data_IF_111258068209
#
_entry.id   IF_111258068209
#
_cell.length_a   1.000
_cell.length_b   1.000
_cell.length_c   1.000
_cell.angle_alpha   90.00
_cell.angle_beta   90.00
_cell.angle_gamma   90.00
#
_symmetry.space_group_name_H-M   'P 1'
#
loop_
_entity.id
_entity.type
_entity.pdbx_description
1 polymer ?
#
# COMPACT_ATOMS: atom_id res chain seq x y z
N UNK A 1 -22.44 10.33 26.15
CA UNK A 1 -23.06 9.40 25.31
C UNK A 1 -22.66 10.40 23.63
N UNK A 2 -22.99 11.79 23.79
CA UNK A 2 -22.63 12.76 22.40
C UNK A 2 -20.99 12.54 21.62
N UNK A 3 -20.53 11.84 21.85
CA UNK A 3 -18.97 11.93 21.44
C UNK A 3 -18.95 10.90 20.34
N UNK A 4 -19.73 9.74 20.91
CA UNK A 4 -19.89 8.59 19.77
C UNK A 4 -21.07 8.81 18.82
N UNK A 5 -21.59 9.89 18.88
CA UNK A 5 -22.58 9.21 17.87
C UNK A 5 -22.39 10.61 16.51
N UNK A 6 -21.63 11.68 17.11
CA UNK A 6 -20.16 12.60 16.09
C UNK A 6 -19.91 11.92 15.68
N UNK A 7 -18.76 10.83 16.04
CA UNK A 7 -17.59 9.84 15.63
C UNK A 7 -18.09 8.71 14.07
N UNK A 8 -19.51 8.30 14.69
CA UNK A 8 -20.20 7.23 13.23
C UNK A 8 -20.91 8.36 12.63
N UNK A 9 -21.64 9.02 12.73
CA UNK A 9 -21.68 10.12 11.72
C UNK A 9 -20.70 10.76 10.72
N UNK A 10 -19.81 11.62 11.39
CA UNK A 10 -18.43 11.76 10.44
C UNK A 10 -18.25 10.57 9.41
N UNK A 11 -17.76 9.27 9.80
CA UNK A 11 -17.58 8.32 9.45
C UNK A 11 -18.24 7.63 8.46
N UNK A 12 -19.30 7.94 8.16
CA UNK A 12 -20.75 7.22 7.19
C UNK A 12 -20.83 8.08 6.37
N UNK A 13 -20.58 9.57 6.67
CA UNK A 13 -20.18 10.73 5.51
C UNK A 13 -19.02 10.44 5.04
N UNK A 14 -17.89 10.29 5.57
CA UNK A 14 -16.52 9.80 4.55
C UNK A 14 -16.40 8.85 3.72
N UNK A 15 -17.81 7.91 4.35
CA UNK A 15 -17.57 6.28 3.53
C UNK A 15 -18.25 7.24 2.16
N UNK A 16 -19.42 7.51 2.57
CA UNK A 16 -20.48 7.77 1.48
C UNK A 16 -19.51 8.26 0.42
N UNK A 17 -18.95 9.68 0.71
CA UNK A 17 -18.09 10.70 -0.01
C UNK A 17 -17.44 9.65 -0.85
N UNK A 18 -16.26 8.74 -0.08
CA UNK A 18 -15.46 8.18 -0.77
C UNK A 18 -15.94 7.03 -1.72
N UNK A 19 -17.03 6.80 -1.40
CA UNK A 19 -17.67 5.35 -2.44
C UNK A 19 -18.26 6.53 -3.79
N UNK A 20 -18.76 7.81 -3.58
CA UNK A 20 -19.26 8.91 -4.89
C UNK A 20 -18.29 9.11 -5.48
N UNK A 21 -16.98 9.30 -5.04
CA UNK A 21 -15.66 9.57 -6.01
C UNK A 21 -15.26 8.28 -6.67
N UNK A 22 -15.38 7.53 -5.96
CA UNK A 22 -14.26 5.87 -6.72
C UNK A 22 -15.49 5.36 -7.94
N UNK A 23 -17.10 5.66 -7.46
CA UNK A 23 -17.92 5.72 -8.31
C UNK A 23 -17.84 6.77 -9.86
N UNK A 24 -17.95 7.73 -9.56
CA UNK A 24 -17.28 8.74 -10.45
C UNK A 24 -16.11 8.81 -10.94
N UNK A 25 -14.76 8.42 -10.46
CA UNK A 25 -13.38 7.95 -11.19
C UNK A 25 -13.90 7.08 -12.05
N UNK A 26 -14.83 5.44 -11.61
CA UNK A 26 -14.76 4.48 -12.66
C UNK A 26 -15.75 5.11 -13.86
N UNK A 27 -16.71 5.99 -13.62
CA UNK A 27 -17.15 6.55 -14.91
C UNK A 27 -16.46 7.55 -16.00
N UNK A 28 -16.47 8.35 -15.24
CA UNK A 28 -14.80 9.67 -15.74
C UNK A 28 -13.62 9.67 -15.09
N UNK A 29 -12.63 9.08 -15.55
CA UNK A 29 -11.70 9.10 -14.76
C UNK A 29 -10.77 10.66 -14.58
N UNK A 30 -10.80 11.34 -16.11
CA UNK A 30 -10.43 12.39 -16.60
C UNK A 30 -11.21 13.22 -15.43
N UNK A 31 -12.53 13.57 -15.91
CA UNK A 31 -13.03 14.46 -15.02
C UNK A 31 -12.97 14.55 -13.55
N UNK A 32 -13.05 13.11 -13.41
CA UNK A 32 -12.54 12.89 -12.09
C UNK A 32 -11.98 13.68 -11.29
N UNK A 33 -10.25 13.23 -11.77
CA UNK A 33 -9.26 13.33 -11.37
C UNK A 33 -9.18 15.00 -11.67
N UNK A 34 -9.33 16.08 -12.52
CA UNK A 34 -9.91 17.28 -12.68
C UNK A 34 -10.44 17.81 -11.37
N UNK A 35 -11.33 17.17 -11.49
CA UNK A 35 -12.54 17.33 -10.25
C UNK A 35 -12.02 17.55 -8.98
N UNK A 36 -11.05 16.56 -8.20
CA UNK A 36 -10.54 16.22 -7.07
C UNK A 36 -9.44 17.34 -7.04
N UNK A 37 -8.76 17.26 -7.85
CA UNK A 37 -7.05 18.30 -7.86
C UNK A 37 -7.60 20.19 -8.03
N UNK A 38 -9.26 20.20 -8.14
CA UNK A 38 -9.55 21.81 -8.02
C UNK A 38 -9.92 21.96 -6.34
N UNK A 39 -10.52 21.01 -6.18
CA UNK A 39 -10.81 20.83 -5.17
C UNK A 39 -10.09 20.65 -3.68
N UNK A 40 -8.70 20.19 -4.28
CA UNK A 40 -7.92 19.82 -3.03
C UNK A 40 -7.06 20.99 -2.94
N UNK A 41 -7.09 22.17 -4.40
CA UNK A 41 -6.20 23.17 -4.16
C UNK A 41 -7.17 24.00 -3.71
N UNK A 42 -8.87 24.14 -3.58
CA UNK A 42 -9.49 25.47 -3.23
C UNK A 42 -9.14 25.16 -1.04
N UNK A 43 -8.99 24.40 -0.56
CA UNK A 43 -9.03 24.58 0.17
C UNK A 43 -8.32 23.62 1.38
N UNK A 44 -6.98 23.79 1.33
CA UNK A 44 -5.70 22.72 2.36
C UNK A 44 -5.77 23.09 4.13
N UNK A 45 -6.94 22.29 4.49
CA UNK A 45 -7.61 22.72 5.69
C UNK A 45 -6.09 21.33 6.73
N UNK A 46 -5.57 20.91 6.03
CA UNK A 46 -4.65 19.58 7.55
C UNK A 46 -3.22 19.46 6.57
N UNK A 47 -2.11 19.38 7.28
CA UNK A 47 -0.88 18.84 7.56
C UNK A 47 -0.97 17.93 6.37
N UNK A 48 -1.38 17.06 6.35
CA UNK A 48 -1.57 15.88 5.66
C UNK A 48 -2.03 16.31 3.92
N UNK A 49 -3.08 17.11 3.52
CA UNK A 49 -3.93 17.73 2.44
C UNK A 49 -2.72 18.43 1.92
N UNK A 50 -1.99 19.43 2.49
CA UNK A 50 -0.74 20.11 2.28
C UNK A 50 0.55 19.45 1.60
N UNK A 51 0.93 18.28 2.30
CA UNK A 51 1.85 17.23 2.01
C UNK A 51 1.33 17.03 0.11
N UNK A 52 0.09 16.46 0.47
CA UNK A 52 -0.83 15.36 -0.85
C UNK A 52 -0.67 16.48 -1.71
N UNK A 53 -0.88 17.91 -1.39
CA UNK A 53 -1.23 18.82 -2.55
C UNK A 53 0.50 19.33 -3.15
N UNK A 54 1.29 19.69 -2.31
CA UNK A 54 2.93 19.28 -3.19
C UNK A 54 3.31 19.20 -4.02
N UNK A 55 3.03 17.29 -3.82
CA UNK A 55 2.98 16.39 -4.64
C UNK A 55 2.00 16.12 -5.75
N UNK A 56 0.42 16.78 -5.78
CA UNK A 56 -0.41 16.02 -6.47
C UNK A 56 -0.94 16.26 -8.14
N UNK A 57 -1.13 18.16 -7.85
CA UNK A 57 -2.38 18.72 -8.66
C UNK A 57 -1.58 18.54 -10.09
N UNK A 58 -0.48 19.20 -10.28
CA UNK A 58 0.48 19.38 -11.59
C UNK A 58 1.05 17.59 -12.04
N UNK A 59 1.09 16.32 -11.15
CA UNK A 59 1.41 15.08 -11.63
C UNK A 59 0.06 14.43 -11.94
N UNK A 60 -1.38 15.20 -11.09
CA UNK A 60 -2.61 14.58 -12.13
C UNK A 60 -3.00 15.10 -12.96
N UNK A 61 -2.34 16.54 -13.63
CA UNK A 61 -2.59 17.04 -14.46
C UNK A 61 -1.66 16.15 -15.68
N UNK A 62 -0.70 15.99 -15.38
CA UNK A 62 0.34 15.29 -16.16
C UNK A 62 -0.25 14.23 -16.48
N UNK A 63 -0.54 13.99 -18.19
CA UNK A 63 -1.28 12.52 -18.40
C UNK A 63 -0.04 11.42 -18.74
N UNK A 64 0.96 11.62 -18.63
CA UNK A 64 1.97 10.94 -18.51
C UNK A 64 2.89 10.51 -17.21
N UNK A 65 2.27 11.43 -16.25
CA UNK A 65 2.62 10.63 -15.13
C UNK A 65 2.03 9.49 -14.86
N UNK A 66 2.89 8.70 -14.30
CA UNK A 66 2.49 7.64 -13.21
C UNK A 66 1.53 7.36 -12.39
N UNK A 67 0.98 9.04 -11.84
CA UNK A 67 0.11 9.16 -11.10
C UNK A 67 -1.21 9.41 -11.82
N UNK A 68 -1.56 10.41 -13.11
CA UNK A 68 -2.49 10.35 -14.01
C UNK A 68 -2.22 8.56 -14.33
N UNK A 69 -2.19 8.19 -14.95
CA UNK A 69 -2.20 6.55 -15.46
C UNK A 69 -2.32 5.46 -14.14
N UNK A 70 -2.19 6.35 -12.73
CA UNK A 70 -2.63 4.88 -11.80
C UNK A 70 -3.84 5.10 -11.65
N UNK A 71 -4.82 6.39 -11.40
CA UNK A 71 -5.90 6.56 -11.53
C UNK A 71 -6.96 6.65 -12.48
N UNK A 72 -6.52 6.47 -13.94
CA UNK A 72 -6.65 6.84 -15.48
C UNK A 72 -7.13 5.54 -15.75
N UNK A 73 -6.26 4.80 -15.34
CA UNK A 73 -5.90 3.10 -16.13
C UNK A 73 -6.18 1.53 -15.02
N UNK A 74 -6.09 2.04 -13.93
CA UNK A 74 -5.58 0.99 -13.12
C UNK A 74 -6.86 1.15 -11.79
N UNK A 75 -6.81 2.55 -11.00
CA UNK A 75 -8.08 2.37 -9.88
C UNK A 75 -8.93 2.06 -10.57
N UNK A 76 -9.97 2.23 -11.55
CA UNK A 76 -11.08 2.14 -12.23
C UNK A 76 -11.33 0.34 -12.16
N UNK A 77 -10.35 -0.41 -12.61
CA UNK A 77 -10.25 -1.94 -12.46
C UNK A 77 -10.50 -2.47 -11.54
N UNK A 78 -9.98 -1.85 -10.42
CA UNK A 78 -10.39 -2.58 -8.99
C UNK A 78 -11.66 -2.53 -8.57
N UNK A 79 -12.01 -3.54 -8.06
CA UNK A 79 -13.00 -3.72 -7.15
C UNK A 79 -13.63 -3.00 -6.58
N UNK A 80 -14.53 -2.10 -6.46
CA UNK A 80 -15.13 -0.99 -5.85
C UNK A 80 -15.11 -1.43 -3.87
N UNK A 81 -15.41 -2.33 -3.57
CA UNK A 81 -15.52 -2.50 -1.85
C UNK A 81 -14.21 -2.64 -1.53
N UNK A 82 -13.27 -3.22 -2.43
CA UNK A 82 -12.10 -2.99 -1.32
C UNK A 82 -11.24 -1.57 -1.15
N UNK A 83 -11.65 -0.92 -2.63
CA UNK A 83 -10.81 0.43 -2.70
C UNK A 83 -12.03 1.05 -1.33
N UNK A 84 -12.81 1.07 -1.44
CA UNK A 84 -13.77 1.95 -0.07
C UNK A 84 -13.47 1.27 1.11
N UNK A 85 -13.07 0.11 1.45
CA UNK A 85 -12.59 -0.32 2.76
C UNK A 85 -11.27 -0.24 3.05
N UNK A 86 -10.36 -0.34 1.78
CA UNK A 86 -8.59 -0.10 2.30
C UNK A 86 -8.72 1.79 1.95
N UNK A 87 -9.34 2.74 1.32
CA UNK A 87 -9.24 4.10 1.90
C UNK A 87 -10.05 4.27 3.23
N UNK A 88 -10.89 3.83 3.20
CA UNK A 88 -11.65 4.20 4.83
C UNK A 88 -10.26 3.72 5.92
N UNK A 89 -9.72 2.30 5.50
CA UNK A 89 -9.23 1.91 6.48
C UNK A 89 -7.76 2.29 6.71
N UNK A 90 -6.99 3.05 6.06
CA UNK A 90 -5.86 3.58 5.88
C UNK A 90 -5.81 5.26 5.47
N UNK A 91 -6.84 5.84 5.19
CA UNK A 91 -7.34 7.44 5.50
C UNK A 91 -7.84 7.62 6.58
N UNK A 92 -9.31 7.08 6.86
CA UNK A 92 -10.09 7.72 7.63
C UNK A 92 -9.55 7.06 9.62
N UNK A 93 -9.39 5.59 9.35
CA UNK A 93 -8.56 4.76 10.52
C UNK A 93 -7.74 5.15 11.49
N UNK A 94 -6.72 5.42 10.44
CA UNK A 94 -5.37 5.35 10.26
C UNK A 94 -4.86 6.66 10.44
N UNK A 95 -4.59 7.50 8.83
CA UNK A 95 -4.48 8.88 8.80
C UNK A 95 -4.78 9.64 9.64
N UNK A 96 -5.69 9.56 9.52
CA UNK A 96 -7.09 10.95 10.41
C UNK A 96 -7.11 10.60 11.34
N UNK A 97 -7.51 9.69 11.78
CA UNK A 97 -7.64 9.29 13.23
C UNK A 97 -5.50 9.63 14.26
N UNK A 98 -4.98 9.21 13.69
CA UNK A 98 -3.45 9.23 14.21
C UNK A 98 -3.43 11.30 14.27
N UNK A 99 -3.40 11.68 12.99
CA UNK A 99 -3.08 13.04 13.10
C UNK A 99 -4.29 14.00 13.91
N UNK A 100 -5.18 13.86 14.48
CA UNK A 100 -5.99 13.93 15.65
C UNK A 100 -5.92 14.08 16.63
N UNK A 101 -4.84 12.99 17.11
CA UNK A 101 -4.45 12.31 18.36
C UNK A 101 -2.95 13.25 19.02
N UNK A 102 -2.44 13.42 17.45
CA UNK A 102 -1.15 14.62 17.87
C UNK A 102 -1.34 15.71 17.97
N UNK A 103 -2.37 16.44 17.43
CA UNK A 103 -2.60 17.87 17.27
C UNK A 103 -3.43 18.09 18.98
N UNK A 104 -3.51 17.07 19.34
CA UNK A 104 -4.56 16.85 20.67
C UNK A 104 -3.45 16.92 21.87
N UNK A 105 -2.27 16.20 21.61
CA UNK A 105 -1.22 15.77 22.93
C UNK A 105 -0.03 16.50 23.08
N UNK A 106 0.11 17.05 21.49
CA UNK A 106 1.87 16.96 21.28
C UNK A 106 2.10 18.58 20.70
N UNK A 107 1.67 19.69 20.15
CA UNK A 107 1.79 20.37 19.11
C UNK A 107 3.40 20.60 18.24
N UNK A 108 4.62 20.07 19.30
CA UNK A 108 5.68 20.26 18.93
C UNK A 108 6.42 18.53 18.82
N UNK A 109 5.33 17.34 18.95
CA UNK A 109 5.99 16.13 18.29
C UNK A 109 6.20 15.91 16.82
N UNK A 110 7.16 15.89 15.93
CA UNK A 110 7.46 15.39 14.66
C UNK A 110 6.41 14.21 14.90
N UNK A 111 6.25 13.66 13.40
CA UNK A 111 5.15 12.06 13.21
C UNK A 111 5.51 11.25 13.44
N UNK A 112 5.85 10.92 15.14
CA UNK A 112 6.23 9.64 15.58
C UNK A 112 5.20 8.67 15.70
N UNK A 113 4.08 9.34 14.97
CA UNK A 113 2.64 8.34 15.40
C UNK A 113 2.83 7.62 14.01
N UNK A 114 3.28 5.91 14.77
CA UNK A 114 3.05 5.31 13.46
C UNK A 114 1.93 4.73 13.31
N UNK A 115 1.21 4.86 11.87
CA UNK A 115 0.15 4.65 11.15
C UNK A 115 -0.02 3.62 11.09
N UNK A 116 1.26 2.52 10.67
CA UNK A 116 1.42 1.19 10.33
C UNK A 116 2.44 0.15 11.39
N UNK A 117 2.00 -1.07 11.78
CA UNK A 117 2.58 -1.77 12.36
C UNK A 117 2.96 -2.97 11.47
N UNK A 118 4.34 -3.12 11.12
CA UNK A 118 5.33 -4.42 10.69
C UNK A 118 5.26 -5.52 11.99
N UNK A 119 4.76 -7.01 10.67
CA UNK A 119 4.99 -7.72 11.78
C UNK A 119 5.52 -8.89 10.42
N UNK A 120 6.69 -9.83 11.07
CA UNK A 120 6.97 -10.09 10.30
C UNK A 120 6.15 -11.82 11.19
N UNK A 121 5.62 -13.05 10.15
CA UNK A 121 5.14 -13.84 10.15
C UNK A 121 5.61 -14.95 9.99
N UNK A 122 5.80 -15.90 10.63
CA UNK A 122 6.48 -17.67 10.14
C UNK A 122 5.26 -18.51 9.92
N UNK A 123 5.07 -18.61 8.70
CA UNK A 123 3.80 -19.13 8.48
C UNK A 123 3.90 -21.02 8.74
N UNK A 124 4.84 -21.27 8.84
CA UNK A 124 5.02 -22.73 9.25
C UNK A 124 4.64 -22.94 10.19
N UNK A 125 5.29 -22.20 11.62
CA UNK A 125 4.77 -21.94 12.38
C UNK A 125 3.77 -21.16 13.59
N UNK A 126 2.51 -21.13 12.46
CA UNK A 126 1.54 -19.88 12.48
C UNK A 126 0.94 -20.11 13.72
N UNK A 127 0.25 -21.61 13.84
CA UNK A 127 -0.61 -22.12 14.97
C UNK A 127 -0.19 -21.81 16.20
N UNK A 128 1.19 -21.92 16.67
CA UNK A 128 1.89 -21.50 17.74
C UNK A 128 1.97 -20.52 18.17
N UNK A 129 1.98 -19.41 17.59
CA UNK A 129 2.34 -17.65 17.32
C UNK A 129 1.15 -17.11 17.38
N UNK A 130 -0.06 -17.37 16.35
CA UNK A 130 -1.22 -16.84 16.58
C UNK A 130 -1.79 -15.84 17.04
N UNK A 131 -1.83 -16.40 19.08
CA UNK A 131 -1.90 -16.40 19.70
C UNK A 131 -1.67 -14.56 19.78
N UNK A 132 -0.10 -15.01 20.01
CA UNK A 132 0.71 -13.30 19.56
C UNK A 132 0.76 -12.59 18.95
N UNK A 133 0.57 -12.96 17.03
CA UNK A 133 0.06 -11.81 16.50
C UNK A 133 -1.09 -11.52 16.65
N UNK A 134 -2.46 -11.76 16.98
CA UNK A 134 -3.73 -11.44 17.36
C UNK A 134 -3.69 -10.16 18.47
N UNK A 135 -2.50 -10.72 19.28
CA UNK A 135 -2.50 -9.87 20.62
C UNK A 135 -1.80 -8.39 20.54
N UNK A 136 -0.24 -8.53 19.23
CA UNK A 136 0.23 -7.88 18.62
C UNK A 136 -0.86 -6.42 17.63
N UNK A 137 -1.88 -7.36 17.02
CA UNK A 137 -2.47 -6.43 16.33
C UNK A 137 -3.63 -5.60 17.28
N UNK A 138 -4.16 -6.27 18.26
CA UNK A 138 -5.09 -6.18 19.61
C UNK A 138 -4.35 -4.88 20.06
N UNK A 139 -2.95 -4.38 20.14
CA UNK A 139 -2.59 -4.05 21.47
C UNK A 139 -2.28 -2.67 20.43
N UNK A 140 -1.64 -2.78 18.78
CA UNK A 140 -1.95 -1.64 18.36
C UNK A 140 -2.99 -0.85 17.99
N UNK A 141 -4.16 -1.78 18.06
CA UNK A 141 -5.45 -0.40 17.56
C UNK A 141 -5.83 -0.44 19.07
N UNK A 142 -5.48 0.00 19.84
CA UNK A 142 -5.48 0.66 21.20
C UNK A 142 -4.86 1.43 21.01
N UNK A 143 -3.29 1.94 20.31
CA UNK A 143 -2.91 2.99 20.04
C UNK A 143 -3.16 3.71 18.62
N UNK A 144 -4.45 3.37 18.17
CA UNK A 144 -4.72 4.09 17.05
C UNK A 144 -4.11 3.14 15.76
N UNK A 145 -3.13 2.47 15.60
CA UNK A 145 -3.10 1.70 14.72
C UNK A 145 -3.96 0.56 13.83
N UNK A 146 -4.36 1.15 12.62
CA UNK A 146 -4.87 0.13 12.06
C UNK A 146 -4.46 -0.15 10.54
N UNK A 147 -3.16 0.35 10.70
CA UNK A 147 -2.61 -0.34 8.89
C UNK A 147 -1.59 -1.48 9.93
N UNK A 148 -1.57 -2.67 9.06
CA UNK A 148 -0.84 -3.25 9.55
C UNK A 148 -0.09 -4.34 8.05
N UNK A 149 1.73 -4.33 8.15
CA UNK A 149 2.18 -4.77 7.19
C UNK A 149 2.67 -6.37 7.79
N UNK A 150 2.51 -7.35 6.89
CA UNK A 150 2.63 -8.31 7.29
C UNK A 150 3.85 -9.40 5.95
N UNK A 151 4.76 -9.92 6.51
CA UNK A 151 5.60 -10.32 5.71
C UNK A 151 5.74 -11.84 6.04
N UNK A 152 5.48 -12.71 4.74
CA UNK A 152 4.78 -14.03 5.20
C UNK A 152 5.84 -14.97 3.95
N UNK A 153 6.76 -15.88 4.08
CA UNK A 153 7.09 -16.56 3.05
C UNK A 153 6.60 -17.51 2.55
N UNK A 154 5.70 -18.39 3.63
CA UNK A 154 4.82 -19.57 2.97
C UNK A 154 3.35 -19.33 3.94
N UNK A 155 2.45 -20.40 3.44
CA UNK A 155 1.22 -20.36 4.35
C UNK A 155 0.36 -19.20 4.13
N UNK A 156 0.58 -17.71 3.59
CA UNK A 156 -0.30 -17.26 4.10
C UNK A 156 -1.93 -16.92 3.69
N UNK A 157 -2.13 -18.12 3.52
CA UNK A 157 -3.66 -18.67 3.71
C UNK A 157 -3.90 -18.56 4.89
N UNK A 158 -3.20 -18.71 5.79
CA UNK A 158 -3.61 -19.00 7.45
C UNK A 158 -4.07 -17.68 7.84
N UNK A 159 -3.18 -16.34 7.42
CA UNK A 159 -4.10 -15.12 7.81
C UNK A 159 -5.41 -14.73 7.40
N UNK A 160 -5.95 -15.57 6.68
CA UNK A 160 -7.01 -14.63 6.22
C UNK A 160 -7.79 -14.98 7.13
N UNK A 161 -8.32 -15.87 8.05
CA UNK A 161 -9.22 -15.90 9.23
C UNK A 161 -9.24 -14.52 9.85
N UNK A 162 -7.95 -14.12 10.36
CA UNK A 162 -7.62 -13.24 11.21
C UNK A 162 -8.11 -11.70 10.27
N UNK A 163 -7.46 -11.60 9.39
CA UNK A 163 -7.50 -10.19 7.96
C UNK A 163 -8.98 -10.38 8.21
N UNK A 164 -9.84 -11.00 7.65
CA UNK A 164 -11.63 -10.73 7.64
C UNK A 164 -12.04 -10.48 9.39
N UNK A 165 -11.82 -11.09 9.85
CA UNK A 165 -12.01 -10.80 11.42
C UNK A 165 -11.72 -9.21 11.95
N UNK A 166 -10.62 -8.43 11.53
CA UNK A 166 -10.09 -7.14 11.73
C UNK A 166 -10.50 -6.49 10.76
N UNK A 167 -11.63 -6.28 10.61
CA UNK A 167 -12.30 -4.91 9.07
C UNK A 167 -12.38 -3.97 9.82
N UNK A 168 -11.97 -3.21 10.74
CA UNK A 168 -11.52 -1.75 10.56
C UNK A 168 -10.39 -1.38 10.34
N UNK A 169 -8.98 -2.62 10.08
CA UNK A 169 -7.86 -2.55 9.51
C UNK A 169 -7.59 -2.83 8.13
N UNK A 170 -6.41 -2.17 8.05
CA UNK A 170 -5.84 -2.53 6.26
C UNK A 170 -5.02 -3.68 6.65
N UNK A 171 -4.82 -4.49 5.67
CA UNK A 171 -3.72 -5.39 5.71
C UNK A 171 -2.88 -5.31 4.45
N UNK A 172 -1.45 -5.22 4.84
CA UNK A 172 -0.83 -5.40 3.68
C UNK A 172 -0.12 -6.26 3.51
N UNK A 173 -0.41 -7.18 2.73
CA UNK A 173 0.70 -8.72 2.67
C UNK A 173 1.86 -8.85 1.86
N UNK A 174 2.41 -8.61 1.84
CA UNK A 174 4.25 -9.17 1.79
C UNK A 174 4.52 -10.34 1.30
N UNK A 175 4.33 -10.96 0.18
CA UNK A 175 4.59 -12.66 0.17
C UNK A 175 5.22 -12.87 -1.21
N UNK A 176 5.71 -13.70 -1.56
CA UNK A 176 6.21 -14.81 -3.25
C UNK A 176 5.08 -14.85 -4.02
N UNK A 177 4.74 -15.15 -5.00
CA UNK A 177 4.20 -15.76 -5.85
C UNK A 177 3.87 -16.85 -5.25
N UNK A 178 4.37 -17.97 -5.23
CA UNK A 178 3.97 -19.29 -4.45
C UNK A 178 3.13 -19.34 -3.55
N UNK A 179 2.74 -18.24 -2.91
CA UNK A 179 1.68 -18.07 -1.77
C UNK A 179 0.27 -18.09 -2.37
N UNK A 180 0.40 -17.42 -3.68
CA UNK A 180 -0.86 -17.02 -4.10
C UNK A 180 -1.79 -17.99 -5.29
N UNK A 181 -1.99 -19.32 -4.30
CA UNK A 181 -2.65 -20.29 -5.14
C UNK A 181 -4.03 -19.58 -5.47
N UNK A 182 -4.89 -20.70 -6.58
CA UNK A 182 -6.51 -20.17 -6.90
C UNK A 182 -7.11 -19.84 -5.64
N UNK A 183 -7.08 -20.64 -5.04
CA UNK A 183 -8.15 -20.83 -3.57
C UNK A 183 -7.71 -19.53 -2.18
N UNK A 184 -6.55 -19.41 -2.02
CA UNK A 184 -6.32 -18.25 -1.76
C UNK A 184 -6.51 -16.88 -2.51
N UNK A 185 -6.12 -16.66 -3.76
CA UNK A 185 -7.00 -15.61 -4.62
C UNK A 185 -8.40 -15.28 -4.76
N UNK A 186 -9.34 -16.56 -4.53
CA UNK A 186 -10.79 -16.81 -4.33
C UNK A 186 -11.40 -15.91 -3.00
N UNK A 187 -10.47 -16.84 -1.90
CA UNK A 187 -10.64 -16.00 -0.52
C UNK A 187 -10.15 -14.82 -0.49
N UNK A 188 -8.90 -13.76 -0.96
CA UNK A 188 -8.56 -12.82 -1.04
C UNK A 188 -9.93 -12.26 -1.42
N UNK A 189 -10.30 -12.42 -2.41
CA UNK A 189 -11.78 -11.30 -3.15
C UNK A 189 -12.75 -11.50 -2.51
N UNK A 190 -13.35 -12.20 -1.16
CA UNK A 190 -13.65 -11.67 -0.43
C UNK A 190 -13.22 -10.91 0.64
N UNK A 191 -12.05 -10.84 0.82
CA UNK A 191 -11.26 -10.13 2.01
C UNK A 191 -11.35 -8.72 1.86
N UNK A 192 -12.19 -7.56 1.95
CA UNK A 192 -11.66 -6.75 1.46
C UNK A 192 -10.86 -5.33 1.63
N UNK A 193 -10.54 -5.69 3.23
CA UNK A 193 -9.70 -5.37 3.78
C UNK A 193 -7.79 -5.59 3.63
N UNK A 194 -7.62 -6.75 2.56
CA UNK A 194 -6.76 -7.10 2.15
C UNK A 194 -5.95 -6.42 1.21
N UNK A 195 -5.15 -5.97 0.63
CA UNK A 195 -4.15 -5.63 -0.16
C UNK A 195 -2.49 -6.77 -0.51
N UNK A 196 -2.64 -7.16 -1.51
CA UNK A 196 -1.61 -8.17 -1.80
C UNK A 196 -0.08 -6.94 -2.67
N UNK A 197 0.93 -7.43 -2.08
CA UNK A 197 2.18 -6.97 -2.55
C UNK A 197 3.13 -8.50 -2.65
N UNK A 198 3.12 -8.91 -4.13
CA UNK A 198 3.79 -9.92 -4.51
C UNK A 198 5.12 -9.58 -4.81
N UNK A 199 6.27 -10.39 -4.67
CA UNK A 199 7.57 -10.46 -4.59
C UNK A 199 7.91 -10.38 -6.27
N UNK A 200 8.58 -9.60 -6.43
CA UNK A 200 8.88 -9.60 -7.90
C UNK A 200 10.02 -10.50 -8.42
N UNK A 201 10.62 -11.79 -9.13
CA UNK A 201 12.07 -12.13 -9.24
C UNK A 201 12.29 -11.90 -11.19
N UNK A 202 13.39 -10.63 -10.84
CA UNK A 202 13.36 -10.29 -12.57
C UNK A 202 14.36 -12.21 -13.07
N UNK A 203 14.65 -12.94 -12.47
CA UNK A 203 15.08 -14.07 -13.10
C UNK A 203 13.87 -14.98 -13.60
N UNK A 204 12.82 -14.84 -13.02
CA UNK A 204 11.36 -15.96 -13.45
C UNK A 204 10.84 -15.15 -14.72
N UNK A 205 10.85 -13.59 -14.80
CA UNK A 205 10.42 -13.15 -16.06
C UNK A 205 11.01 -13.00 -17.03
N UNK A 206 12.63 -13.77 -17.05
CA UNK A 206 13.51 -14.22 -18.10
C UNK A 206 12.90 -15.37 -18.35
N UNK A 207 12.43 -16.37 -17.94
CA UNK A 207 12.27 -17.74 -18.38
C UNK A 207 11.00 -18.19 -18.29
N UNK A 208 10.34 -17.37 -18.59
CA UNK A 208 8.35 -17.48 -18.98
C UNK A 208 8.19 -18.40 -17.53
N UNK A 209 7.98 -18.26 -16.05
CA UNK A 209 8.43 -18.34 -14.76
C UNK A 209 6.67 -18.50 -14.02
N UNK A 210 5.90 -19.22 -13.39
CA UNK A 210 4.76 -18.69 -13.00
C UNK A 210 4.02 -17.36 -12.26
N UNK A 211 5.43 -16.71 -12.03
CA UNK A 211 4.84 -14.89 -11.40
C UNK A 211 4.04 -14.17 -12.58
N UNK A 212 4.28 -14.30 -13.72
CA UNK A 212 3.36 -13.65 -14.45
C UNK A 212 1.88 -13.62 -14.50
N UNK A 213 1.54 -15.27 -14.83
CA UNK A 213 0.25 -15.25 -14.32
C UNK A 213 -0.16 -15.05 -13.43
N UNK A 214 -0.18 -15.10 -11.96
CA UNK A 214 -0.33 -14.68 -11.10
C UNK A 214 -0.98 -12.67 -10.82
N UNK A 215 -0.28 -12.40 -11.58
CA UNK A 215 -0.39 -10.88 -11.88
C UNK A 215 -1.95 -10.72 -12.62
N UNK A 216 -2.01 -11.39 -13.74
CA UNK A 216 -2.70 -11.65 -14.61
C UNK A 216 -4.06 -12.67 -13.85
N UNK A 217 -4.10 -13.14 -13.14
CA UNK A 217 -5.14 -14.35 -12.12
C UNK A 217 -5.81 -12.69 -10.89
N UNK A 218 -4.65 -11.76 -10.63
CA UNK A 218 -4.88 -10.90 -9.52
C UNK A 218 -5.68 -9.65 -10.29
N UNK A 219 -5.52 -9.29 -11.62
CA UNK A 219 -6.51 -8.13 -12.30
C UNK A 219 -7.25 -8.83 -12.71
N UNK A 220 -7.54 -10.22 -13.16
CA UNK A 220 -9.14 -10.80 -13.41
C UNK A 220 -10.09 -10.69 -12.22
N UNK A 221 -9.41 -10.93 -11.10
CA UNK A 221 -10.18 -10.93 -9.80
C UNK A 221 -10.41 -9.80 -9.20
N UNK A 222 -10.08 -8.48 -10.16
CA UNK A 222 -9.91 -7.16 -9.82
C UNK A 222 -9.64 -6.48 -8.29
N UNK A 223 -8.66 -7.63 -8.00
CA UNK A 223 -7.98 -7.00 -6.17
C UNK A 223 -6.79 -5.55 -6.59
N UNK A 224 -6.71 -5.38 -5.34
CA UNK A 224 -6.29 -4.55 -5.64
C UNK A 224 -4.80 -4.86 -4.89
N UNK A 225 -3.00 -4.74 -6.29
CA UNK A 225 -2.19 -5.37 -5.81
C UNK A 225 -1.38 -3.94 -5.71
N UNK A 226 -0.05 -5.05 -5.20
CA UNK A 226 1.46 -4.28 -5.51
C UNK A 226 2.71 -5.31 -5.84
N UNK A 227 3.69 -4.84 -6.06
CA UNK A 227 4.93 -5.44 -6.16
C UNK A 227 6.03 -5.08 -5.05
N UNK A 228 6.80 -5.74 -4.53
CA UNK A 228 7.84 -5.49 -4.19
C UNK A 228 9.11 -6.13 -4.77
N UNK A 229 10.28 -5.33 -4.18
CA UNK A 229 11.45 -5.87 -5.47
C UNK A 229 12.44 -5.86 -4.22
N UNK A 230 13.31 -7.01 -3.70
CA UNK A 230 14.50 -7.17 -3.05
C UNK A 230 15.97 -6.78 -4.14
N UNK A 231 16.66 -5.47 -3.76
CA UNK A 231 17.36 -4.86 -4.87
C UNK A 231 18.81 -5.30 -3.65
N UNK A 232 19.91 -5.34 -4.32
CA UNK A 232 21.29 -5.82 -4.19
C UNK A 232 22.36 -4.33 -4.45
N UNK A 233 23.27 -4.15 -4.24
CA UNK A 233 24.36 -3.75 -4.86
C UNK A 233 24.25 -3.48 -6.47
N UNK A 234 24.39 -4.40 -7.21
CA UNK A 234 24.10 -4.86 -8.29
C UNK A 234 23.53 -4.57 -8.99
N UNK A 235 21.95 -3.80 -8.34
CA UNK A 235 21.04 -3.39 -9.19
C UNK A 235 21.02 -2.16 -9.24
N UNK A 236 21.98 -1.87 -8.96
CA UNK A 236 21.64 0.00 -8.65
C UNK A 236 21.90 0.75 -10.26
N UNK A 237 22.70 -0.31 -11.25
CA UNK A 237 22.95 0.66 -12.32
C UNK A 237 21.38 0.08 -12.98
N UNK A 238 20.33 -0.64 -12.99
CA UNK A 238 18.75 -0.83 -13.12
C UNK A 238 17.93 0.17 -12.76
N UNK A 239 18.48 0.79 -11.55
CA UNK A 239 18.12 1.77 -11.36
C UNK A 239 18.10 3.14 -12.15
N UNK A 240 20.02 3.41 -11.87
CA UNK A 240 19.96 4.77 -12.69
C UNK A 240 19.79 4.55 -14.65
N UNK A 241 19.62 3.36 -15.03
CA UNK A 241 19.15 3.27 -16.38
C UNK A 241 17.38 3.25 -16.32
N UNK A 242 16.22 3.06 -15.11
CA UNK A 242 15.06 3.26 -15.18
C UNK A 242 14.70 1.81 -15.69
N UNK A 243 15.26 1.17 -16.29
CA UNK A 243 14.87 -0.40 -16.54
C UNK A 243 13.90 -1.22 -15.38
N UNK A 244 14.53 -0.97 -14.17
CA UNK A 244 13.56 -2.09 -13.14
C UNK A 244 12.37 -1.34 -13.52
N UNK A 245 11.99 0.18 -13.67
CA UNK A 245 10.65 0.81 -13.29
C UNK A 245 9.83 0.17 -14.83
N UNK A 246 10.47 0.37 -15.83
CA UNK A 246 9.80 -0.13 -17.12
C UNK A 246 9.33 -1.40 -16.75
N UNK A 247 10.20 -2.81 -16.23
CA UNK A 247 9.67 -3.56 -15.94
C UNK A 247 8.72 -4.04 -15.18
N UNK A 248 8.60 -3.29 -13.73
CA UNK A 248 7.68 -3.32 -12.81
C UNK A 248 6.40 -2.24 -13.18
N UNK A 249 6.17 -1.36 -14.34
CA UNK A 249 5.11 -1.45 -14.66
C UNK A 249 4.36 -2.26 -15.87
N UNK A 250 5.21 -3.08 -16.60
CA UNK A 250 4.37 -4.10 -17.37
C UNK A 250 3.43 -4.94 -16.66
N UNK A 251 3.83 -5.01 -15.01
CA UNK A 251 2.32 -5.29 -14.38
C UNK A 251 1.40 -4.59 -13.42
N UNK A 252 1.37 -3.31 -14.04
CA UNK A 252 0.48 -2.19 -14.05
C UNK A 252 -0.20 -2.05 -11.98
N UNK A 253 0.87 -2.83 -11.08
CA UNK A 253 0.40 -2.59 -9.70
C UNK A 253 0.05 -1.34 -9.26
N UNK A 254 -0.41 -1.40 -8.31
CA UNK A 254 -0.87 0.12 -7.59
C UNK A 254 0.26 0.59 -7.14
N UNK A 255 1.01 0.04 -6.27
CA UNK A 255 2.10 0.72 -5.85
C UNK A 255 3.40 -0.74 -6.13
N UNK A 256 4.73 0.11 -6.17
CA UNK A 256 6.05 -0.66 -6.27
C UNK A 256 6.53 -0.17 -4.77
N UNK A 257 7.73 -1.44 -4.34
CA UNK A 257 8.49 -1.30 -3.06
C UNK A 257 9.32 -1.75 -3.07
N UNK A 258 10.24 -0.91 -3.06
CA UNK A 258 12.23 -1.44 -3.25
C UNK A 258 12.51 -1.59 -1.75
N UNK A 259 12.98 -3.02 -1.31
CA UNK A 259 13.24 -3.41 -0.06
C UNK A 259 14.87 -3.81 -0.85
N UNK A 260 15.83 -3.37 0.48
CA UNK A 260 17.34 -3.64 0.45
C UNK A 260 17.72 -5.34 0.86
N UNK A 261 18.16 -5.93 0.15
CA UNK A 261 18.51 -7.29 0.84
C UNK A 261 19.13 -7.09 1.70
N UNK A 262 19.13 -7.88 3.27
CA UNK A 262 19.80 -8.24 3.89
C UNK A 262 21.08 -9.40 3.39
N UNK A 263 22.55 -8.82 3.10
CA UNK A 263 23.28 -10.20 3.37
C UNK A 263 23.75 -10.51 4.25
N UNK A 264 23.69 -12.37 4.72
CA UNK A 264 24.28 -12.62 5.73
C UNK A 264 25.71 -13.14 5.35
N UNK A 265 26.36 -12.49 4.00
CA UNK A 265 27.52 -13.02 3.37
C UNK A 265 28.54 -11.78 3.27
N UNK A 266 27.95 -10.80 3.76
CA UNK A 266 29.04 -9.45 3.23
C UNK A 266 29.21 -9.13 1.77
N UNK A 267 29.01 -10.16 0.88
CA UNK A 267 28.67 -10.06 -0.52
C UNK A 267 27.64 -9.33 -1.11
N UNK A 268 27.66 -8.39 -1.88
CA UNK A 268 26.82 -7.17 -2.85
C UNK A 268 25.37 -7.08 -1.70
N UNK A 269 26.51 -6.19 -0.29
CA UNK A 269 25.45 -5.58 0.62
C UNK A 269 24.76 -4.37 0.09
N UNK A 270 24.10 -4.16 0.14
CA UNK A 270 23.44 -2.40 0.10
C UNK A 270 24.04 -1.16 0.81
N UNK A 271 25.06 -0.55 0.45
CA UNK A 271 25.48 0.50 1.45
C UNK A 271 24.15 1.46 1.62
N UNK A 272 24.38 2.69 2.83
CA UNK A 272 23.44 3.52 3.03
C UNK A 272 23.67 4.67 1.78
N UNK A 273 25.17 4.59 1.28
CA UNK A 273 25.10 5.49 0.04
C UNK A 273 24.22 5.11 -0.84
N UNK A 274 23.75 3.43 -1.28
CA UNK A 274 23.60 2.89 -2.28
C UNK A 274 21.84 3.49 -2.29
N UNK A 275 21.37 3.10 -0.71
CA UNK A 275 20.14 3.36 -0.11
C UNK A 275 19.64 4.98 -0.52
N UNK A 276 20.11 6.24 -0.43
CA UNK A 276 20.51 7.19 -0.45
C UNK A 276 20.20 7.69 -2.37
N UNK A 277 20.51 7.03 -2.77
CA UNK A 277 21.15 6.95 -4.52
C UNK A 277 19.72 6.43 -4.79
N UNK A 278 19.24 5.47 -4.51
CA UNK A 278 17.87 5.10 -5.15
C UNK A 278 16.86 5.90 -4.54
N UNK A 279 16.70 6.54 -3.25
CA UNK A 279 15.80 6.93 -2.87
C UNK A 279 15.86 8.43 -3.40
N UNK A 280 17.33 9.22 -3.82
CA UNK A 280 16.98 9.82 -4.77
C UNK A 280 16.44 9.96 -6.46
N UNK A 281 16.98 8.63 -6.84
CA UNK A 281 16.40 8.26 -8.17
C UNK A 281 14.76 8.25 -7.86
N UNK A 282 13.99 7.78 -7.16
CA UNK A 282 12.44 7.62 -6.74
C UNK A 282 12.01 8.73 -7.01
N UNK A 283 12.88 9.55 -6.13
CA UNK A 283 12.19 10.77 -5.30
C UNK A 283 12.27 12.22 -7.67
N UNK A 284 13.11 11.80 -7.22
CA UNK A 284 13.61 12.84 -8.65
C UNK A 284 12.75 12.32 -9.89
N UNK A 285 12.87 11.31 -9.95
CA UNK A 285 12.17 10.48 -11.80
C UNK A 285 10.86 10.28 -11.51
N UNK A 286 10.13 10.37 -9.99
CA UNK A 286 9.16 9.92 -9.46
C UNK A 286 8.42 8.98 -10.63
N UNK A 287 8.75 7.88 -10.74
CA UNK A 287 8.51 6.82 -11.62
C UNK A 287 6.89 6.15 -10.48
N UNK A 288 6.06 6.13 -11.20
CA UNK A 288 4.68 5.38 -10.32
C UNK A 288 4.74 5.48 -8.83
N UNK A 289 3.96 5.33 -8.06
CA UNK A 289 3.81 5.04 -6.65
C UNK A 289 4.68 4.42 -6.47
N UNK A 290 5.88 4.57 -6.54
CA UNK A 290 7.48 3.63 -6.03
C UNK A 290 7.75 4.52 -4.65
N UNK A 291 8.10 3.41 -3.67
CA UNK A 291 8.68 3.59 -2.42
C UNK A 291 9.88 2.99 -2.37
N UNK A 292 10.87 3.60 -1.79
CA UNK A 292 12.10 3.19 -1.66
C UNK A 292 12.51 2.19 -0.22
N UNK A 293 11.14 2.10 0.43
CA UNK A 293 11.40 1.37 1.82
C UNK A 293 9.87 1.45 1.84
N UNK A 294 9.18 0.77 3.05
CA UNK A 294 8.02 0.74 4.02
C UNK A 294 8.12 2.02 4.53
N UNK A 295 7.42 3.36 3.82
CA UNK A 295 7.65 4.30 4.72
C UNK A 295 6.72 4.57 6.51
N UNK A 296 7.63 4.28 7.46
CA UNK A 296 6.57 4.86 8.66
C UNK A 296 6.99 3.63 8.87
N UNK A 297 6.68 2.52 8.42
CA UNK A 297 6.50 1.35 9.37
C UNK A 297 7.65 0.75 10.43
N UNK A 298 7.45 0.13 11.81
CA UNK A 298 8.09 -0.41 12.85
C UNK A 298 8.50 -1.05 12.45
#
# INVERSE_FOLDING_TARGET
>A
MAGKNINIVSKTLAESYIRKQIKALKQDPAQTIHTLTKQLLEKPDSPLEKYLLNITPEKLQDTQSGYYRLFHDIFPKINTEHLVTLTMNIGYNSLFTASKNIQLHSPESTFDTFWALKLSIDGICYEKNAAQYKAQITSAKKNQTHCFILFIEKNAWKLLPLIKKEKDCAFFLFCPASCLTEKFLDAAKLTKNLFISVAYNRNDHKHQAPSTDVFKQLRIRKLPYAVHYYYSASDIENFKSGEIFKELSKERPLFSFFLSKKSDSGQDTVTEEDKKAVYEIIIKERYWLTYPSIPFAI
#
